data_IF_190093386684
#
_entry.id   IF_190093386684
#
_cell.length_a   1.000
_cell.length_b   1.000
_cell.length_c   1.000
_cell.angle_alpha   90.00
_cell.angle_beta   90.00
_cell.angle_gamma   90.00
#
_symmetry.space_group_name_H-M   'P 1'
#
loop_
_entity.id
_entity.type
_entity.pdbx_description
1 polymer ?
#
# COMPACT_ATOMS: atom_id res chain seq x y z
N UNK A 1 -33.99 -58.99 11.40
CA UNK A 1 -34.25 -58.51 9.94
C UNK A 1 -33.78 -57.12 9.78
N UNK A 2 -32.66 -56.40 10.00
CA UNK A 2 -32.37 -55.44 10.12
C UNK A 2 -31.99 -54.19 8.62
N UNK A 3 -33.09 -53.59 8.19
CA UNK A 3 -32.49 -52.82 6.05
C UNK A 3 -31.46 -51.68 7.24
N UNK A 4 -30.36 -51.54 6.46
CA UNK A 4 -30.03 -50.62 7.07
C UNK A 4 -30.57 -49.07 5.55
N UNK A 5 -30.93 -48.29 5.50
CA UNK A 5 -31.04 -47.28 5.03
C UNK A 5 -30.02 -46.03 4.98
N UNK A 6 -28.77 -46.27 4.36
CA UNK A 6 -28.06 -45.67 4.33
C UNK A 6 -27.53 -45.04 2.07
N UNK A 7 -28.77 -45.30 1.82
CA UNK A 7 -28.56 -44.61 0.15
C UNK A 7 -29.59 -44.04 -0.95
N UNK A 8 -30.61 -44.08 0.16
CA UNK A 8 -31.67 -43.23 -0.35
C UNK A 8 -31.67 -41.91 -0.09
N UNK A 9 -30.67 -40.95 1.05
CA UNK A 9 -30.29 -40.30 1.71
C UNK A 9 -29.60 -39.03 0.39
N UNK A 10 -28.14 -39.72 0.12
CA UNK A 10 -27.55 -39.60 -1.15
C UNK A 10 -28.14 -39.30 -2.61
N UNK A 11 -29.23 -39.81 -2.78
CA UNK A 11 -29.71 -39.41 -4.60
C UNK A 11 -31.28 -38.42 -4.06
N UNK A 12 -31.38 -37.73 -3.21
CA UNK A 12 -32.55 -36.83 -2.74
C UNK A 12 -31.26 -35.71 -2.78
N UNK A 13 -30.23 -35.62 -2.11
CA UNK A 13 -28.80 -34.49 -2.11
C UNK A 13 -28.99 -33.84 -3.73
N UNK A 14 -28.40 -35.03 -4.74
CA UNK A 14 -27.87 -34.51 -6.13
C UNK A 14 -28.94 -34.01 -6.71
N UNK A 15 -30.17 -34.53 -6.76
CA UNK A 15 -31.48 -34.25 -7.05
C UNK A 15 -31.87 -32.63 -6.80
N UNK A 16 -31.36 -32.03 -5.98
CA UNK A 16 -31.70 -30.75 -5.58
C UNK A 16 -30.70 -29.71 -6.06
N UNK A 17 -29.05 -30.48 -6.32
CA UNK A 17 -28.72 -29.44 -6.72
C UNK A 17 -28.10 -29.42 -8.39
N UNK A 18 -29.18 -29.27 -8.98
CA UNK A 18 -28.99 -29.10 -10.20
C UNK A 18 -29.98 -28.48 -10.90
N UNK A 19 -31.25 -27.66 -9.69
CA UNK A 19 -31.90 -26.63 -10.20
C UNK A 19 -31.83 -25.36 -9.87
N UNK A 20 -30.59 -24.85 -10.35
CA UNK A 20 -30.72 -23.62 -10.81
C UNK A 20 -29.39 -23.05 -11.20
N UNK A 21 -29.47 -22.56 -12.68
CA UNK A 21 -30.30 -21.53 -13.22
C UNK A 21 -29.49 -20.38 -13.91
N UNK A 22 -28.87 -20.29 -14.70
CA UNK A 22 -28.99 -19.57 -15.70
C UNK A 22 -27.91 -18.67 -15.75
N UNK A 23 -27.01 -18.14 -16.83
CA UNK A 23 -26.41 -17.82 -17.54
C UNK A 23 -26.39 -16.09 -17.42
N UNK A 24 -26.41 -15.30 -17.29
CA UNK A 24 -26.61 -13.80 -18.13
C UNK A 24 -25.43 -13.77 -18.89
N UNK A 25 -25.72 -13.20 -19.97
CA UNK A 25 -24.91 -12.89 -21.37
C UNK A 25 -24.47 -11.41 -21.27
N UNK A 26 -23.16 -10.98 -21.82
CA UNK A 26 -22.53 -9.64 -22.10
C UNK A 26 -23.02 -8.57 -22.79
N UNK A 27 -22.25 -7.81 -21.68
CA UNK A 27 -21.96 -6.22 -22.48
C UNK A 27 -20.83 -6.13 -21.39
N UNK A 28 -19.64 -5.44 -22.15
CA UNK A 28 -19.63 -4.07 -22.98
C UNK A 28 -17.96 -3.78 -23.03
N UNK A 29 -17.28 -3.40 -24.50
CA UNK A 29 -15.69 -2.84 -24.38
C UNK A 29 -15.73 -1.51 -24.20
N UNK A 30 -15.31 -1.56 -22.61
CA UNK A 30 -15.24 0.23 -22.47
C UNK A 30 -13.63 0.11 -23.06
N UNK A 31 -13.23 1.25 -24.25
CA UNK A 31 -12.19 1.50 -24.55
C UNK A 31 -11.45 3.05 -23.84
N UNK A 32 -10.39 2.43 -23.11
CA UNK A 32 -9.92 3.24 -22.12
C UNK A 32 -8.64 4.18 -22.70
N UNK A 33 -8.99 5.38 -23.18
CA UNK A 33 -8.09 6.43 -23.50
C UNK A 33 -6.90 6.73 -22.47
N UNK A 34 -5.87 6.68 -22.76
CA UNK A 34 -4.70 7.51 -22.44
C UNK A 34 -4.74 8.82 -21.84
N UNK A 35 -4.78 8.83 -20.45
CA UNK A 35 -4.61 9.90 -19.51
C UNK A 35 -3.55 10.12 -19.15
N UNK A 36 -2.77 11.15 -20.08
CA UNK A 36 -1.18 11.64 -19.79
C UNK A 36 -1.25 12.28 -18.13
N UNK A 37 -1.11 11.72 -17.09
CA UNK A 37 -0.98 12.21 -15.59
C UNK A 37 0.49 13.50 -16.05
N UNK A 38 0.06 14.99 -15.43
CA UNK A 38 0.88 15.92 -15.68
C UNK A 38 1.50 15.53 -13.96
N UNK A 39 2.69 15.47 -13.82
CA UNK A 39 3.31 15.68 -12.54
C UNK A 39 3.46 17.22 -12.19
N UNK A 40 2.91 17.54 -11.75
CA UNK A 40 3.08 19.12 -10.60
C UNK A 40 4.08 18.79 -9.62
N UNK A 41 4.91 19.02 -9.43
CA UNK A 41 6.03 19.35 -8.10
C UNK A 41 5.47 20.65 -7.32
N UNK A 42 4.60 20.15 -6.26
CA UNK A 42 4.57 21.00 -5.17
C UNK A 42 5.35 21.19 -4.05
N UNK A 43 6.17 22.08 -4.35
CA UNK A 43 7.37 22.32 -3.11
C UNK A 43 6.64 23.36 -1.95
N UNK A 44 6.14 22.23 -0.93
CA UNK A 44 6.05 22.66 0.24
C UNK A 44 6.90 23.56 0.83
N UNK A 45 7.14 25.22 0.97
CA UNK A 45 7.67 25.94 1.47
C UNK A 45 7.87 25.43 2.88
N UNK A 46 8.85 25.00 3.84
CA UNK A 46 8.85 24.56 5.24
C UNK A 46 9.41 26.28 6.06
N UNK A 47 8.42 26.80 6.71
CA UNK A 47 8.63 27.89 7.03
C UNK A 47 9.43 27.95 8.39
N UNK A 48 10.48 28.33 8.06
CA UNK A 48 11.80 28.32 9.27
C UNK A 48 11.34 28.82 10.36
N UNK A 49 11.72 28.41 11.41
CA UNK A 49 11.53 29.74 12.61
C UNK A 49 12.77 30.24 12.96
N UNK A 50 13.10 31.82 12.30
CA UNK A 50 14.18 32.30 12.67
C UNK A 50 15.14 32.52 13.83
N UNK A 51 16.01 32.01 14.19
CA UNK A 51 16.98 32.18 15.41
C UNK A 51 17.67 33.05 15.35
N UNK A 52 17.73 33.87 16.04
CA UNK A 52 18.35 35.49 16.68
C UNK A 52 19.70 35.09 15.97
N UNK A 53 19.80 36.08 15.33
CA UNK A 53 21.49 36.47 14.48
C UNK A 53 22.36 36.88 15.79
N UNK A 54 23.41 36.54 15.75
CA UNK A 54 24.60 37.70 16.85
C UNK A 54 25.18 38.41 15.61
N UNK A 55 25.29 39.77 16.12
CA UNK A 55 26.06 40.85 15.43
C UNK A 55 27.53 40.25 15.45
N UNK A 56 27.92 40.41 14.67
CA UNK A 56 29.51 40.43 14.46
C UNK A 56 30.08 41.47 13.64
N UNK A 57 31.39 42.57 14.07
CA UNK A 57 31.97 44.04 13.64
C UNK A 57 32.50 43.55 12.30
N UNK A 58 32.97 44.79 11.67
CA UNK A 58 32.72 44.96 10.18
C UNK A 58 34.53 44.19 10.00
N UNK A 59 34.44 43.80 8.64
CA UNK A 59 35.91 43.61 8.17
C UNK A 59 36.03 44.96 7.54
N UNK A 60 37.81 44.67 7.86
CA UNK A 60 38.44 46.04 7.04
C UNK A 60 38.77 45.68 5.75
N UNK A 61 38.58 46.36 4.21
CA UNK A 61 39.13 46.10 3.53
C UNK A 61 40.13 46.35 3.32
N UNK A 62 40.85 45.00 2.51
CA UNK A 62 42.26 45.04 1.84
C UNK A 62 42.19 44.86 0.41
N UNK A 63 42.59 44.79 -0.70
CA UNK A 63 42.97 44.20 -1.96
C UNK A 63 43.64 43.79 -2.10
N UNK A 64 43.19 42.06 -1.84
CA UNK A 64 44.53 40.92 -2.46
C UNK A 64 43.52 40.17 -4.01
N UNK A 65 44.90 40.56 -5.00
CA UNK A 65 44.01 40.43 -6.49
C UNK A 65 44.47 39.19 -6.28
N UNK A 66 43.58 38.12 -5.83
CA UNK A 66 43.71 36.57 -6.25
C UNK A 66 43.11 35.84 -6.91
N UNK A 67 43.42 35.30 -8.13
CA UNK A 67 42.26 34.61 -9.45
C UNK A 67 42.11 33.21 -8.72
N UNK A 68 40.71 33.28 -8.12
CA UNK A 68 40.33 32.16 -7.25
C UNK A 68 39.71 31.32 -8.61
N UNK A 69 40.08 30.11 -9.00
CA UNK A 69 39.69 29.12 -9.40
C UNK A 69 37.95 28.58 -8.82
N UNK A 70 36.80 29.12 -8.99
CA UNK A 70 35.98 28.56 -8.46
C UNK A 70 35.82 27.15 -8.85
N UNK A 71 35.54 25.86 -7.51
CA UNK A 71 35.41 24.80 -8.11
C UNK A 71 33.97 24.43 -8.38
N UNK A 72 33.62 23.47 -9.19
CA UNK A 72 32.57 23.53 -9.96
C UNK A 72 31.07 22.55 -8.96
N UNK A 73 30.57 23.26 -8.81
CA UNK A 73 29.43 23.03 -7.90
C UNK A 73 28.94 21.49 -7.38
N UNK A 74 29.22 21.42 -6.11
CA UNK A 74 29.29 19.45 -5.84
C UNK A 74 27.90 19.78 -5.68
N UNK A 75 26.97 19.21 -6.56
CA UNK A 75 25.52 18.61 -6.41
C UNK A 75 25.53 18.05 -4.99
N UNK A 76 24.45 18.82 -3.89
CA UNK A 76 24.66 18.35 -2.69
C UNK A 76 23.16 17.60 -2.72
N UNK A 77 23.79 15.98 -3.19
CA UNK A 77 22.80 15.30 -2.98
C UNK A 77 21.97 15.06 -1.17
N UNK A 78 21.00 15.84 -1.36
CA UNK A 78 19.84 15.85 -0.73
C UNK A 78 19.34 14.78 -0.71
N UNK A 79 19.31 14.01 0.12
CA UNK A 79 19.12 12.36 0.41
C UNK A 79 17.19 12.98 0.94
N UNK A 80 16.09 11.83 -0.36
CA UNK A 80 15.01 12.26 -0.03
C UNK A 80 14.51 11.90 0.89
N UNK A 81 13.67 13.39 1.15
CA UNK A 81 13.57 13.48 2.59
C UNK A 81 12.33 12.34 3.09
N UNK A 82 12.36 11.11 3.55
CA UNK A 82 11.31 10.24 3.76
C UNK A 82 10.31 10.89 4.32
N UNK A 83 8.96 10.64 3.51
CA UNK A 83 7.47 11.50 3.67
C UNK A 83 7.24 10.67 5.35
N UNK A 84 7.27 11.54 6.10
CA UNK A 84 6.48 11.39 7.71
C UNK A 84 5.53 11.34 7.47
N UNK A 85 4.45 10.26 7.26
CA UNK A 85 3.26 10.09 7.44
C UNK A 85 2.93 10.51 9.20
N UNK A 86 2.48 11.60 9.88
CA UNK A 86 2.21 11.98 10.87
C UNK A 86 0.77 11.67 10.27
N UNK A 87 0.30 10.32 11.48
CA UNK A 87 -0.92 9.54 11.32
C UNK A 87 -1.93 10.71 11.73
N UNK A 88 -3.16 10.77 10.90
CA UNK A 88 -4.22 11.93 11.45
C UNK A 88 -4.76 11.62 13.00
N UNK A 89 -4.91 12.17 13.96
CA UNK A 89 -5.62 11.88 14.91
C UNK A 89 -6.87 11.12 15.02
N UNK A 90 -7.56 11.30 13.99
CA UNK A 90 -8.61 10.72 13.94
C UNK A 90 -8.78 9.18 13.12
N UNK A 91 -7.42 8.70 12.29
CA UNK A 91 -6.82 7.59 12.23
C UNK A 91 -6.22 6.82 12.98
N UNK A 92 -5.99 7.77 13.87
CA UNK A 92 -5.46 6.71 15.45
C UNK A 92 -6.57 6.22 16.14
N UNK A 93 -8.16 5.98 15.68
CA UNK A 93 -9.17 6.04 16.36
C UNK A 93 -9.28 4.87 15.66
N UNK A 94 -9.10 5.05 14.45
CA UNK A 94 -9.49 3.74 13.32
C UNK A 94 -8.75 2.44 13.21
N UNK A 95 -7.36 2.66 13.79
CA UNK A 95 -6.68 1.09 13.61
C UNK A 95 -7.32 -0.26 14.16
N UNK A 96 -8.53 0.13 15.13
CA UNK A 96 -8.89 -0.84 15.72
C UNK A 96 -9.94 -2.12 14.59
N UNK A 97 -10.32 -0.70 13.75
CA UNK A 97 -11.32 -1.38 12.37
C UNK A 97 -10.00 -2.75 11.35
N UNK A 98 -8.86 -1.64 11.31
CA UNK A 98 -8.00 -1.94 10.84
C UNK A 98 -7.58 -3.11 10.49
N UNK A 99 -7.15 -3.46 12.00
CA UNK A 99 -7.18 -4.59 13.00
C UNK A 99 -7.68 -5.78 12.28
N UNK A 100 -9.53 -5.73 12.87
CA UNK A 100 -10.24 -6.77 12.66
C UNK A 100 -10.41 -6.81 11.42
N UNK A 101 -10.33 -5.95 10.16
CA UNK A 101 -10.48 -6.57 9.13
C UNK A 101 -9.36 -7.64 8.19
N UNK A 102 -7.90 -6.78 8.74
CA UNK A 102 -6.84 -7.76 8.22
C UNK A 102 -6.76 -8.76 9.34
N UNK A 103 -7.20 -9.16 10.53
CA UNK A 103 -7.12 -10.08 11.19
C UNK A 103 -8.10 -11.37 10.53
N UNK A 104 -9.20 -10.42 10.17
CA UNK A 104 -10.37 -11.74 8.97
C UNK A 104 -9.95 -12.19 7.77
N UNK A 105 -9.46 -11.17 6.73
CA UNK A 105 -8.34 -11.96 5.89
C UNK A 105 -7.47 -12.46 5.57
N UNK A 106 -6.20 -12.11 6.67
CA UNK A 106 -5.09 -12.96 7.07
C UNK A 106 -5.73 -14.10 7.62
N UNK A 107 -5.90 -14.33 8.39
CA UNK A 107 -6.18 -15.45 9.48
C UNK A 107 -7.48 -16.62 8.69
N UNK A 108 -8.24 -16.20 7.98
CA UNK A 108 -9.62 -16.85 6.93
C UNK A 108 -8.76 -18.21 6.12
N UNK A 109 -7.44 -17.82 5.85
CA UNK A 109 -6.98 -19.09 4.76
C UNK A 109 -6.22 -20.20 5.71
N UNK A 110 -6.27 -20.21 7.49
CA UNK A 110 -6.12 -21.31 8.23
C UNK A 110 -7.36 -22.13 8.11
N UNK A 111 -7.61 -23.22 7.72
CA UNK A 111 -8.77 -24.17 8.03
C UNK A 111 -8.88 -24.41 9.61
N UNK A 112 -7.78 -24.85 10.45
CA UNK A 112 -7.68 -25.00 11.64
C UNK A 112 -8.52 -24.11 12.60
N UNK A 113 -8.31 -22.42 12.45
CA UNK A 113 -9.03 -21.64 12.92
C UNK A 113 -10.66 -21.64 12.64
N UNK A 114 -11.01 -22.25 11.56
CA UNK A 114 -12.31 -21.88 11.13
C UNK A 114 -12.55 -20.86 10.93
N UNK A 115 -14.07 -20.01 10.62
CA UNK A 115 -14.93 -19.04 10.44
C UNK A 115 -15.15 -18.48 11.67
N UNK A 116 -14.59 -18.92 12.47
CA UNK A 116 -15.39 -17.85 14.13
C UNK A 116 -14.80 -16.97 14.36
N UNK A 117 -15.84 -15.98 14.52
CA UNK A 117 -15.62 -14.59 14.39
C UNK A 117 -15.04 -14.10 16.06
N UNK A 118 -15.54 -15.32 16.57
CA UNK A 118 -14.37 -14.80 18.19
C UNK A 118 -13.06 -14.82 17.74
N UNK A 119 -12.86 -15.61 17.16
CA UNK A 119 -10.98 -15.69 17.46
C UNK A 119 -10.85 -14.08 16.74
N UNK A 120 -11.10 -13.75 15.43
CA UNK A 120 -10.63 -12.65 15.05
C UNK A 120 -10.47 -11.21 15.65
N UNK A 121 -11.47 -11.71 16.68
CA UNK A 121 -12.11 -10.59 17.76
C UNK A 121 -10.52 -10.22 18.83
N UNK A 122 -10.27 -11.34 19.01
CA UNK A 122 -8.79 -11.46 20.00
C UNK A 122 -7.34 -11.55 19.22
N UNK A 123 -7.59 -11.34 17.70
CA UNK A 123 -6.65 -11.35 16.68
C UNK A 123 -5.77 -9.82 17.17
N UNK A 124 -4.43 -9.71 17.39
CA UNK A 124 -3.59 -8.87 16.78
C UNK A 124 -2.90 -8.90 15.75
N UNK A 125 -2.60 -7.87 15.07
CA UNK A 125 -2.36 -7.65 13.83
C UNK A 125 -1.09 -6.44 13.48
N UNK A 126 0.18 -6.72 13.08
CA UNK A 126 1.18 -5.63 12.71
C UNK A 126 1.08 -5.60 11.50
N UNK A 127 1.57 -4.72 10.48
CA UNK A 127 1.22 -4.81 9.29
C UNK A 127 2.56 -3.22 8.77
N UNK A 128 3.39 -3.50 7.15
CA UNK A 128 4.22 -2.60 7.26
C UNK A 128 3.67 -1.99 5.92
N UNK A 129 3.74 -0.81 5.40
CA UNK A 129 3.49 0.12 4.35
C UNK A 129 4.65 -0.28 2.87
N UNK A 130 3.73 -1.48 2.05
CA UNK A 130 5.16 -1.76 1.24
C UNK A 130 4.68 -0.77 -0.54
N UNK A 131 3.52 0.29 -0.26
CA UNK A 131 3.23 0.52 -1.35
C UNK A 131 1.87 1.29 -1.59
N UNK A 132 2.09 2.27 -2.21
CA UNK A 132 0.11 2.98 -2.33
C UNK A 132 0.11 3.71 -3.90
N UNK A 133 -1.39 2.72 -4.51
CA UNK A 133 -1.39 3.27 -5.78
C UNK A 133 -3.04 3.74 -5.71
N UNK A 134 -3.16 5.27 -5.52
CA UNK A 134 -4.64 5.70 -5.40
C UNK A 134 -5.72 5.19 -4.29
N UNK A 135 -6.39 4.39 -4.14
CA UNK A 135 -7.09 4.15 -3.26
C UNK A 135 -6.51 2.55 -2.75
N UNK A 136 -5.70 2.10 -3.54
CA UNK A 136 -4.97 0.83 -2.74
C UNK A 136 -3.82 1.14 -2.20
N UNK A 137 -3.74 0.41 -1.38
CA UNK A 137 -2.53 0.59 0.06
C UNK A 137 -2.10 -1.03 -0.10
N UNK A 138 -0.88 -1.32 0.07
CA UNK A 138 -0.52 -2.81 -0.52
C UNK A 138 0.40 -2.99 1.12
N UNK A 139 -0.07 -3.45 1.28
CA UNK A 139 1.10 -3.99 2.95
C UNK A 139 1.32 -5.48 3.13
N UNK A 140 2.14 -5.27 4.20
CA UNK A 140 2.14 -6.95 4.51
C UNK A 140 2.09 -6.95 5.86
N UNK A 141 1.29 -7.71 6.19
CA UNK A 141 0.64 -8.07 7.49
C UNK A 141 1.00 -9.33 8.11
N UNK A 142 1.15 -9.48 9.05
CA UNK A 142 1.32 -10.65 10.64
C UNK A 142 0.42 -10.42 11.72
N UNK A 143 -0.38 -11.36 11.40
CA UNK A 143 -1.85 -11.46 12.66
C UNK A 143 -1.18 -12.45 13.50
N UNK A 144 -1.54 -12.48 14.63
CA UNK A 144 -1.83 -13.62 15.64
C UNK A 144 -2.81 -13.56 16.71
N UNK A 145 -2.73 -14.93 16.95
CA UNK A 145 -4.12 -14.98 17.97
C UNK A 145 -3.38 -14.82 19.36
N UNK A 146 -4.09 -13.77 20.14
CA UNK A 146 -3.11 -13.25 21.43
C UNK A 146 -3.36 -14.64 22.10
N UNK A 147 -4.42 -15.22 22.69
CA UNK A 147 -4.73 -16.71 23.23
C UNK A 147 -4.35 -18.16 22.57
N UNK A 148 -4.10 -17.72 21.34
CA UNK A 148 -3.87 -19.20 20.20
C UNK A 148 -2.55 -19.63 19.99
N UNK A 149 -2.39 -21.18 19.46
CA UNK A 149 -1.22 -21.43 18.66
C UNK A 149 -1.07 -20.94 16.98
N UNK A 150 -0.92 -20.25 16.69
CA UNK A 150 -1.32 -19.57 14.82
C UNK A 150 -0.79 -17.98 15.14
N UNK A 151 0.02 -18.20 14.07
CA UNK A 151 0.44 -16.80 13.14
C UNK A 151 0.30 -16.96 12.09
N UNK A 152 0.11 -15.72 11.05
CA UNK A 152 -0.17 -16.43 9.81
C UNK A 152 0.07 -14.84 9.30
N UNK A 153 1.05 -14.52 8.11
CA UNK A 153 1.89 -13.30 7.45
C UNK A 153 1.46 -13.85 6.20
N UNK A 154 1.27 -12.54 5.16
CA UNK A 154 0.74 -12.55 3.86
C UNK A 154 1.02 -10.86 3.75
N UNK A 155 1.40 -10.91 2.26
CA UNK A 155 0.86 -9.40 1.57
C UNK A 155 -0.52 -9.29 1.40
N UNK A 156 -1.00 -8.01 1.27
CA UNK A 156 -2.08 -7.82 1.13
C UNK A 156 -2.91 -6.80 0.03
N UNK A 157 -3.48 -6.34 -0.14
CA UNK A 157 -4.26 -5.45 -0.79
C UNK A 157 -5.25 -4.86 -0.39
N UNK A 158 -5.21 -3.16 0.52
CA UNK A 158 -6.11 -2.71 1.36
C UNK A 158 -6.96 -1.59 0.38
N UNK A 159 -8.02 -1.97 0.01
CA UNK A 159 -8.60 -0.72 -0.76
C UNK A 159 -9.30 -0.04 -0.10
N UNK A 160 -8.98 1.31 -0.11
CA UNK A 160 -9.75 2.45 0.83
C UNK A 160 -10.94 3.20 0.14
N UNK A 161 -11.80 3.77 0.78
CA UNK A 161 -12.57 4.77 0.65
C UNK A 161 -11.79 6.17 0.50
N UNK A 162 -12.26 7.24 -0.20
CA UNK A 162 -12.02 8.34 0.36
C UNK A 162 -12.09 9.33 1.62
N UNK A 163 -12.53 8.79 2.49
CA UNK A 163 -12.50 9.24 4.03
C UNK A 163 -11.63 7.98 4.51
N UNK A 164 -11.10 7.31 4.33
CA UNK A 164 -9.95 6.19 4.67
C UNK A 164 -10.53 4.61 5.60
N UNK A 165 -11.85 5.35 5.09
CA UNK A 165 -12.42 3.48 5.55
C UNK A 165 -11.94 2.58 4.77
N UNK A 166 -12.37 1.55 5.41
CA UNK A 166 -12.05 0.05 4.09
C UNK A 166 -12.74 -0.28 3.00
N UNK A 167 -12.69 -0.14 2.31
CA UNK A 167 -13.97 -0.77 0.83
C UNK A 167 -14.16 -2.26 1.40
N UNK A 168 -12.53 -2.78 0.88
CA UNK A 168 -12.20 -4.27 0.73
C UNK A 168 -10.72 -4.84 1.18
N UNK A 169 -10.48 -5.80 1.95
CA UNK A 169 -9.19 -6.36 1.82
C UNK A 169 -8.98 -7.62 0.69
N UNK A 170 -7.91 -7.97 0.11
CA UNK A 170 -8.16 -8.80 -0.86
C UNK A 170 -6.50 -9.29 -0.82
N UNK A 171 -6.70 -10.37 -0.22
CA UNK A 171 -5.06 -11.61 0.36
C UNK A 171 -5.24 -11.81 -0.85
N UNK A 172 -3.35 -12.36 -1.93
CA UNK A 172 -2.99 -12.72 -2.91
C UNK A 172 -4.05 -14.52 -3.23
N UNK A 173 -4.46 -14.43 -4.31
CA UNK A 173 -5.06 -15.40 -4.78
C UNK A 173 -4.23 -17.18 -4.29
N UNK A 174 -4.82 -17.66 -4.54
CA UNK A 174 -3.73 -19.36 -4.71
C UNK A 174 -3.75 -19.93 -6.43
N UNK A 175 -2.94 -19.95 -6.48
CA UNK A 175 -2.82 -20.11 -8.13
C UNK A 175 -3.32 -21.30 -8.83
N UNK A 176 -2.97 -22.28 -7.68
CA UNK A 176 -4.15 -23.84 -7.82
C UNK A 176 -4.38 -24.63 -6.44
N UNK A 177 -5.51 -24.91 -6.28
CA UNK A 177 -6.21 -25.25 -5.40
C UNK A 177 -4.97 -26.43 -4.59
N UNK A 178 -4.03 -27.62 -4.73
CA UNK A 178 -2.97 -27.81 -4.08
C UNK A 178 -1.59 -27.55 -3.99
N UNK A 179 -1.42 -26.07 -4.13
CA UNK A 179 -0.39 -25.29 -4.54
C UNK A 179 -0.03 -24.29 -3.50
N UNK A 180 0.92 -24.53 -2.62
CA UNK A 180 1.44 -23.13 -2.05
C UNK A 180 1.49 -21.75 -2.72
N UNK A 181 1.50 -21.77 -3.75
CA UNK A 181 1.54 -20.64 -4.95
C UNK A 181 0.67 -19.54 -4.43
N UNK A 182 1.18 -18.38 -4.42
CA UNK A 182 0.40 -17.22 -4.51
C UNK A 182 0.53 -16.82 -5.88
N UNK A 183 -1.00 -16.26 -6.39
CA UNK A 183 -0.92 -15.06 -7.18
C UNK A 183 -0.49 -13.56 -6.91
N UNK A 184 0.78 -13.62 -7.07
CA UNK A 184 1.28 -12.32 -6.99
C UNK A 184 1.15 -10.91 -7.93
N UNK A 185 0.55 -11.35 -9.13
CA UNK A 185 0.38 -10.80 -10.56
C UNK A 185 -0.57 -9.38 -10.36
N UNK A 186 -1.39 -8.91 -8.73
CA UNK A 186 -2.56 -7.82 -8.75
C UNK A 186 -0.96 -6.83 -7.71
N UNK A 187 0.05 -7.43 -7.76
CA UNK A 187 0.96 -6.69 -6.80
C UNK A 187 1.76 -5.98 -7.95
N UNK A 188 2.09 -4.16 -7.67
CA UNK A 188 2.62 -3.69 -8.54
C UNK A 188 4.30 -4.39 -8.48
N UNK A 189 5.45 -4.31 -9.88
CA UNK A 189 6.63 -4.58 -9.34
C UNK A 189 7.35 -4.03 -8.51
N UNK A 190 7.38 -2.82 -8.11
CA UNK A 190 8.01 -2.04 -7.22
C UNK A 190 7.59 -2.80 -5.43
N UNK A 191 6.08 -3.03 -5.61
CA UNK A 191 6.04 -3.40 -4.31
C UNK A 191 6.40 -4.94 -4.33
N UNK A 192 6.08 -5.93 -5.18
CA UNK A 192 6.85 -7.16 -5.10
C UNK A 192 7.92 -7.03 -4.75
N UNK A 193 9.39 -6.44 -5.24
CA UNK A 193 10.66 -6.17 -4.73
C UNK A 193 10.58 -5.86 -3.18
N UNK A 194 10.13 -5.62 -2.60
CA UNK A 194 9.48 -5.30 -0.98
C UNK A 194 9.70 -6.61 -0.45
N UNK A 195 8.61 -7.21 -0.75
CA UNK A 195 8.46 -8.80 -0.38
C UNK A 195 10.07 -9.61 0.37
N UNK A 196 10.90 -10.04 -0.38
CA UNK A 196 12.55 -9.93 -0.09
C UNK A 196 12.66 -9.04 1.34
N UNK A 197 12.26 -8.31 1.96
CA UNK A 197 12.35 -8.10 2.82
C UNK A 197 11.78 -8.83 4.50
N UNK A 198 10.32 -9.73 3.93
CA UNK A 198 9.58 -10.72 4.57
C UNK A 198 9.63 -12.19 4.48
N UNK A 199 9.72 -12.55 3.13
CA UNK A 199 9.73 -14.10 3.26
C UNK A 199 11.22 -14.90 3.38
N UNK A 200 11.24 -16.24 3.86
CA UNK A 200 12.22 -16.51 3.58
C UNK A 200 12.26 -17.15 2.44
N UNK A 201 13.45 -18.14 1.94
CA UNK A 201 13.72 -18.37 0.27
C UNK A 201 12.66 -19.46 0.05
N UNK A 202 11.62 -19.22 0.01
CA UNK A 202 10.35 -19.69 -0.70
C UNK A 202 10.35 -20.49 -2.10
N UNK A 203 10.10 -21.38 -2.60
CA UNK A 203 10.18 -21.33 -3.94
C UNK A 203 9.00 -20.73 -4.82
N UNK A 204 9.13 -19.44 -5.22
CA UNK A 204 8.27 -18.46 -6.00
C UNK A 204 8.57 -18.55 -7.22
N UNK A 205 7.67 -17.55 -8.27
CA UNK A 205 8.23 -17.53 -9.38
C UNK A 205 8.54 -15.72 -9.70
N UNK A 206 8.74 -15.26 -8.25
CA UNK A 206 9.04 -13.95 -8.01
C UNK A 206 10.79 -13.91 -8.19
N UNK A 207 10.94 -12.62 -8.98
CA UNK A 207 12.74 -11.96 -8.87
C UNK A 207 13.29 -13.12 -7.68
N UNK A 208 14.45 -13.48 -7.55
CA UNK A 208 15.57 -14.31 -6.89
C UNK A 208 16.02 -12.75 -5.81
N UNK A 209 15.01 -13.12 -4.76
CA UNK A 209 15.34 -12.06 -3.46
C UNK A 209 16.57 -11.92 -3.30
N UNK A 210 17.56 -10.79 -2.96
CA UNK A 210 18.81 -10.51 -2.70
C UNK A 210 19.43 -10.98 -1.45
N UNK A 211 18.20 -10.76 -0.99
CA UNK A 211 18.56 -10.94 0.72
C UNK A 211 17.54 -11.90 1.39
N UNK A 212 17.19 -13.12 0.51
CA UNK A 212 16.34 -14.17 1.44
C UNK A 212 17.14 -15.41 2.15
N UNK A 213 18.71 -15.28 2.47
CA UNK A 213 18.88 -15.72 3.30
C UNK A 213 19.69 -15.27 4.46
N UNK A 214 19.16 -13.89 4.68
CA UNK A 214 19.87 -13.20 5.65
C UNK A 214 19.20 -13.19 7.14
N UNK A 215 19.21 -14.46 7.87
CA UNK A 215 18.74 -13.78 9.38
C UNK A 215 19.64 -13.23 10.32
N UNK A 216 19.18 -11.92 10.74
CA UNK A 216 18.18 -11.58 10.95
C UNK A 216 17.39 -11.36 10.08
N UNK A 217 15.70 -11.02 10.03
CA UNK A 217 14.85 -10.57 9.20
C UNK A 217 14.21 -9.16 9.77
N UNK A 218 15.10 -8.10 9.68
CA UNK A 218 15.06 -7.14 10.70
C UNK A 218 13.00 -6.33 10.73
N UNK A 219 12.63 -6.43 9.46
CA UNK A 219 11.73 -5.43 9.33
C UNK A 219 10.45 -6.75 10.14
N UNK A 220 10.37 -7.99 9.75
CA UNK A 220 9.48 -8.80 10.40
C UNK A 220 9.60 -9.54 11.74
N UNK A 221 10.77 -8.97 12.31
CA UNK A 221 11.44 -9.17 14.20
C UNK A 221 10.67 -8.18 14.44
N UNK A 222 10.64 -6.40 13.81
CA UNK A 222 10.18 -5.88 14.51
C UNK A 222 8.59 -5.56 14.25
N UNK A 223 8.15 -6.08 13.54
CA UNK A 223 6.27 -6.54 13.75
C UNK A 223 6.50 -7.67 14.93
N UNK A 224 6.59 -8.70 14.94
CA UNK A 224 6.62 -9.58 15.98
C UNK A 224 7.55 -9.29 17.29
N UNK A 225 7.78 -8.30 17.75
CA UNK A 225 8.57 -8.16 18.56
C UNK A 225 7.35 -6.93 19.24
N UNK A 226 6.48 -6.50 18.42
CA UNK A 226 5.67 -5.47 18.95
C UNK A 226 4.13 -6.01 18.73
N UNK A 227 4.10 -7.29 18.20
CA UNK A 227 2.97 -8.11 18.63
C UNK A 227 2.80 -8.48 19.91
N UNK A 228 4.11 -8.88 20.52
CA UNK A 228 4.18 -9.38 21.61
C UNK A 228 4.34 -8.48 23.36
N UNK A 229 4.68 -7.40 22.65
CA UNK A 229 4.71 -6.24 23.09
C UNK A 229 2.83 -5.99 23.73
N UNK A 230 2.35 -6.01 22.69
CA UNK A 230 0.86 -5.50 22.60
C UNK A 230 -0.14 -6.73 23.08
N UNK A 231 0.45 -7.99 23.02
CA UNK A 231 -0.47 -8.84 24.17
C UNK A 231 -0.77 -8.70 25.48
N UNK A 232 0.31 -7.42 26.00
CA UNK A 232 0.29 -6.59 27.37
C UNK A 232 -0.64 -5.41 27.58
N UNK A 233 -0.27 -4.53 26.16
CA UNK A 233 -1.00 -3.75 25.48
C UNK A 233 -1.54 -3.95 24.60
N UNK A 234 -2.74 -3.55 24.81
CA UNK A 234 -3.62 -4.25 23.71
C UNK A 234 -4.50 -2.65 23.59
N UNK A 235 -4.04 -1.24 24.65
CA UNK A 235 -4.66 -0.27 23.75
C UNK A 235 -3.54 0.48 22.75
N UNK A 236 -2.41 -0.04 22.84
CA UNK A 236 -1.39 0.89 21.88
C UNK A 236 -1.39 -0.11 20.59
N UNK A 237 -1.86 1.10 19.32
CA UNK A 237 -1.64 1.31 18.36
C UNK A 237 -0.87 0.00 17.68
N UNK A 238 -0.90 -0.61 16.03
CA UNK A 238 0.30 -1.04 15.36
C UNK A 238 1.37 -0.15 15.07
N UNK A 239 2.62 -0.54 14.81
CA UNK A 239 3.47 0.29 14.68
C UNK A 239 3.71 1.15 13.74
N UNK A 240 2.79 1.02 12.63
CA UNK A 240 2.08 1.88 11.27
C UNK A 240 0.75 1.58 11.29
N UNK A 241 0.02 3.23 11.25
CA UNK A 241 -0.96 3.38 11.26
C UNK A 241 -1.26 3.70 9.92
N UNK A 242 -2.57 3.09 9.05
CA UNK A 242 -2.46 3.30 7.62
C UNK A 242 -3.46 4.89 8.20
N UNK A 243 -2.58 5.41 7.09
CA UNK A 243 -2.80 6.32 6.65
C UNK A 243 -3.58 7.04 5.83
N UNK A 244 -4.81 6.97 4.86
CA UNK A 244 -5.56 6.82 3.63
C UNK A 244 -5.42 8.56 3.65
N UNK A 245 -4.19 9.14 3.66
CA UNK A 245 -4.27 10.99 3.25
C UNK A 245 -4.15 10.72 1.69
N UNK A 246 -4.99 10.94 1.23
CA UNK A 246 -5.42 10.93 -0.27
C UNK A 246 -4.68 12.60 -0.38
N UNK A 247 -3.50 12.62 -1.23
CA UNK A 247 -2.96 13.89 -1.40
C UNK A 247 -4.41 14.33 -1.77
N UNK A 248 -4.90 15.38 -1.25
CA UNK A 248 -6.01 16.00 -1.97
C UNK A 248 -5.74 16.37 -3.28
N UNK A 249 -6.47 15.83 -4.12
CA UNK A 249 -6.51 16.51 -5.54
C UNK A 249 -6.24 17.97 -5.53
N UNK A 250 -5.15 18.50 -5.85
CA UNK A 250 -5.05 20.26 -5.45
C UNK A 250 -6.28 20.71 -6.71
N UNK A 251 -6.92 21.29 -5.11
CA UNK A 251 -8.08 21.48 -6.16
C UNK A 251 -7.59 22.94 -7.03
N UNK A 252 -7.95 22.79 -8.63
CA UNK A 252 -7.26 23.30 -9.64
C UNK A 252 -7.34 24.97 -9.37
N UNK A 253 -6.69 25.41 -9.05
CA UNK A 253 -6.77 27.23 -8.67
C UNK A 253 -7.41 27.48 -9.95
N UNK A 254 -8.56 27.58 -9.92
CA UNK A 254 -9.34 28.73 -11.17
C UNK A 254 -8.72 29.76 -11.18
N UNK A 255 -7.69 30.09 -12.01
CA UNK A 255 -6.62 31.14 -12.38
C UNK A 255 -7.89 31.88 -13.39
N UNK A 256 -8.50 32.70 -12.31
CA UNK A 256 -9.71 33.43 -13.15
C UNK A 256 -8.73 34.67 -13.87
N UNK A 257 -8.59 34.06 -15.28
CA UNK A 257 -7.94 34.77 -16.09
C UNK A 257 -8.62 35.82 -16.67
N UNK A 258 -8.88 36.87 -16.40
CA UNK A 258 -9.83 37.87 -16.73
C UNK A 258 -9.12 38.98 -17.92
N UNK A 259 -9.41 38.20 -19.46
CA UNK A 259 -8.98 38.56 -20.60
C UNK A 259 -8.00 39.06 -21.05
N UNK A 260 -7.40 37.86 -21.85
CA UNK A 260 -6.51 38.36 -23.43
C UNK A 260 -6.80 37.52 -24.34
N UNK A 261 -8.01 37.95 -25.13
CA UNK A 261 -8.29 37.41 -26.52
C UNK A 261 -7.11 37.88 -27.12
N UNK A 262 -6.06 36.36 -27.48
CA UNK A 262 -5.38 36.73 -28.68
C UNK A 262 -5.74 35.60 -29.64
N UNK A 263 -6.02 36.53 -30.49
CA UNK A 263 -6.61 35.42 -31.73
C UNK A 263 -5.18 35.18 -32.94
N UNK A 264 -5.11 33.86 -32.69
CA UNK A 264 -3.81 33.33 -33.80
C UNK A 264 -4.29 32.82 -34.86
N UNK A 265 -3.90 33.80 -36.16
CA UNK A 265 -4.48 33.74 -37.62
C UNK A 265 -3.18 32.42 -38.15
N UNK A 266 -3.64 30.95 -38.50
CA UNK A 266 -2.60 30.29 -39.21
C UNK A 266 -2.34 30.04 -40.34
N UNK A 267 -1.10 30.66 -40.80
CA UNK A 267 -1.02 30.88 -42.29
C UNK A 267 0.00 29.25 -42.43
N UNK A 268 -1.17 28.54 -43.46
CA UNK A 268 -1.05 27.49 -43.97
C UNK A 268 0.44 27.45 -45.02
N UNK A 269 1.49 26.69 -45.45
CA UNK A 269 2.41 27.26 -46.36
C UNK A 269 2.02 25.91 -46.84
N UNK A 270 1.69 25.65 -47.86
CA UNK A 270 1.54 24.76 -49.32
C UNK A 270 3.34 24.69 -49.97
N UNK A 271 4.05 23.44 -49.77
CA UNK A 271 4.98 23.48 -50.51
C UNK A 271 4.56 22.17 -51.16
N UNK A 272 4.85 22.63 -52.82
CA UNK A 272 4.57 21.82 -53.87
C UNK A 272 6.17 21.45 -53.86
N UNK A 273 5.84 20.04 -54.35
CA UNK A 273 7.24 19.52 -54.83
C UNK A 273 6.77 19.31 -56.70
N UNK A 274 8.03 19.63 -57.05
CA UNK A 274 8.32 19.30 -59.00
C UNK A 274 9.56 18.66 -58.58
#
# INVERSE_FOLDING_TARGET
MTVKPTHYFWIILIALLTACGTTPKAAEAAKIQNTAFAIVQTSVALTQTALPTATLPPPTFTPNILSTSTPPATATFTPPVASVFTPDALQVERWKEYQAELAKAVLSSNPELGNNPAVYKDALCEWDILGQSGQEVYVYAVCVIANGNGDMRKPVIVYLEPDGSIQKIKPPEIKKANSEMFDYGPFPIDVQEKFCYYFDPFPSDLPPCPYSSTYPRPRLDLLYAHIEYRKTHSEEPPLVVLSAMSTATPTPLTVYNKHKKFTFSSITKTRRLT
#
